data_IF_328513467246
#
_entry.id   IF_328513467246
#
_cell.length_a   1.000
_cell.length_b   1.000
_cell.length_c   1.000
_cell.angle_alpha   90.00
_cell.angle_beta   90.00
_cell.angle_gamma   90.00
#
_symmetry.space_group_name_H-M   'P 1'
#
loop_
_entity.id
_entity.type
_entity.pdbx_description
1 polymer ?
#
# COMPACT_ATOMS: atom_id res chain seq x y z
N UNK A 1 -4.09 26.31 -49.63
CA UNK A 1 -2.46 25.80 -49.15
C UNK A 1 -1.89 26.50 -47.96
N UNK A 2 -1.78 26.61 -46.44
CA UNK A 2 -1.12 26.58 -45.57
C UNK A 2 -1.47 27.00 -44.50
N UNK A 3 -2.01 25.69 -43.80
CA UNK A 3 -2.34 25.56 -42.20
C UNK A 3 -0.70 25.83 -41.49
N UNK A 4 -1.23 26.49 -40.52
CA UNK A 4 -0.34 27.27 -39.97
C UNK A 4 0.31 25.76 -38.83
N UNK A 5 1.57 25.17 -38.82
CA UNK A 5 1.47 24.03 -37.86
C UNK A 5 2.06 24.55 -36.50
N UNK A 6 1.68 24.11 -35.31
CA UNK A 6 2.43 24.86 -34.27
C UNK A 6 3.56 24.33 -34.32
N UNK A 7 4.35 25.22 -33.92
CA UNK A 7 5.98 24.55 -33.77
C UNK A 7 5.72 24.09 -32.23
N UNK A 8 6.47 22.92 -32.36
CA UNK A 8 6.72 21.69 -31.46
C UNK A 8 8.06 22.24 -30.71
N UNK A 9 7.68 22.63 -29.57
CA UNK A 9 9.44 23.26 -29.36
C UNK A 9 10.18 22.00 -28.93
N UNK A 10 11.50 22.11 -29.56
CA UNK A 10 12.30 20.61 -28.97
C UNK A 10 12.71 20.42 -27.63
N UNK A 11 11.78 21.06 -26.82
CA UNK A 11 12.20 20.56 -25.23
C UNK A 11 10.47 21.03 -24.63
N UNK A 12 9.38 20.63 -25.94
CA UNK A 12 8.04 20.41 -25.55
C UNK A 12 8.10 19.30 -24.70
N UNK A 13 7.45 19.39 -23.03
CA UNK A 13 6.76 18.50 -22.38
C UNK A 13 7.77 17.24 -21.93
N UNK A 14 8.99 17.62 -20.94
CA UNK A 14 9.21 16.32 -20.54
C UNK A 14 8.58 16.13 -19.17
N UNK A 15 7.26 16.48 -18.81
CA UNK A 15 6.30 15.68 -18.45
C UNK A 15 4.94 16.35 -18.89
N UNK A 16 4.59 15.15 -20.10
CA UNK A 16 3.29 15.49 -20.19
C UNK A 16 2.08 14.80 -19.16
N UNK A 17 1.80 16.13 -18.98
CA UNK A 17 0.30 15.87 -18.14
C UNK A 17 -1.08 14.30 -18.53
N UNK A 18 -0.51 14.09 -20.06
CA UNK A 18 -0.85 12.89 -20.39
C UNK A 18 0.02 11.83 -19.97
N UNK A 19 0.89 11.51 -19.56
CA UNK A 19 1.45 10.53 -18.63
C UNK A 19 1.59 10.56 -17.18
N UNK A 20 0.47 11.69 -16.59
CA UNK A 20 -0.02 10.86 -15.16
C UNK A 20 -1.19 9.66 -15.43
N UNK A 21 -0.40 8.83 -15.64
CA UNK A 21 -1.25 7.51 -15.76
C UNK A 21 -1.79 7.05 -14.45
N UNK A 22 -3.03 7.01 -14.23
CA UNK A 22 -3.58 6.67 -13.28
C UNK A 22 -2.68 5.26 -12.73
N UNK A 23 -2.10 5.45 -10.99
CA UNK A 23 -1.29 4.04 -10.66
C UNK A 23 -1.90 2.89 -11.11
N UNK A 24 -1.79 1.65 -11.95
CA UNK A 24 -2.27 0.52 -11.61
C UNK A 24 -2.88 -0.14 -10.67
N UNK A 25 -4.08 -0.03 -10.10
CA UNK A 25 -4.90 -0.65 -9.15
C UNK A 25 -4.49 -1.62 -8.41
N UNK A 26 -3.31 -2.31 -9.09
CA UNK A 26 -2.44 -3.66 -8.42
C UNK A 26 -1.25 -3.45 -7.97
N UNK A 27 -0.86 -1.57 -8.37
CA UNK A 27 0.42 -1.77 -7.18
C UNK A 27 0.30 -1.60 -5.76
N UNK A 28 1.41 -2.45 -5.33
CA UNK A 28 1.02 -2.43 -3.79
C UNK A 28 2.47 -3.59 -3.31
N UNK A 29 2.73 -3.55 -2.46
CA UNK A 29 4.18 -4.08 -1.47
C UNK A 29 3.77 -5.73 -1.24
N UNK A 30 4.64 -6.21 -1.60
CA UNK A 30 5.00 -8.01 -1.25
C UNK A 30 4.76 -7.67 0.14
N UNK A 31 4.45 -9.18 0.96
CA UNK A 31 4.81 -9.27 2.47
C UNK A 31 6.63 -9.14 2.94
N UNK A 32 7.71 -9.23 2.49
CA UNK A 32 9.05 -8.90 3.33
C UNK A 32 8.90 -7.16 3.29
N UNK A 33 8.34 -6.62 1.75
CA UNK A 33 8.84 -5.31 2.02
C UNK A 33 7.82 -4.66 2.75
N UNK A 34 6.89 -5.34 3.06
CA UNK A 34 5.53 -3.99 3.93
C UNK A 34 6.05 -4.56 5.18
N UNK A 35 6.81 -5.95 5.35
CA UNK A 35 7.19 -6.44 6.98
C UNK A 35 8.67 -5.05 7.39
N UNK A 36 9.78 -5.11 6.11
CA UNK A 36 10.76 -4.48 6.38
C UNK A 36 10.59 -3.08 6.75
N UNK A 37 9.47 -2.23 5.93
CA UNK A 37 8.78 -1.09 6.29
C UNK A 37 8.06 -0.58 7.44
N UNK A 38 7.64 -1.61 8.06
CA UNK A 38 6.72 -1.76 8.88
C UNK A 38 7.12 -1.64 10.36
N UNK A 39 8.65 -2.61 9.68
CA UNK A 39 9.40 -2.89 11.19
C UNK A 39 8.50 -4.05 11.87
N UNK A 40 7.99 -5.27 10.92
CA UNK A 40 7.81 -6.31 12.14
C UNK A 40 7.95 -7.44 11.19
N UNK A 41 8.03 -8.49 12.24
CA UNK A 41 8.06 -9.82 11.82
C UNK A 41 6.88 -10.44 10.55
N UNK A 42 7.48 -11.37 9.49
CA UNK A 42 6.15 -12.35 8.91
C UNK A 42 5.25 -12.86 9.94
N UNK A 43 5.65 -13.36 10.42
CA UNK A 43 4.72 -14.18 11.39
C UNK A 43 3.67 -13.74 11.95
N UNK A 44 4.07 -12.07 12.24
CA UNK A 44 3.09 -10.58 12.58
C UNK A 44 2.15 -10.21 11.44
N UNK A 45 2.88 -9.91 10.46
CA UNK A 45 2.38 -9.87 9.74
C UNK A 45 1.09 -11.24 9.25
N UNK A 46 1.13 -12.18 8.78
CA UNK A 46 0.73 -13.48 8.81
C UNK A 46 -0.62 -13.69 9.65
N UNK A 47 -0.33 -13.29 10.99
CA UNK A 47 -1.09 -13.25 12.26
C UNK A 47 -2.25 -12.63 11.98
N UNK A 48 -1.47 -11.30 11.91
CA UNK A 48 -2.60 -9.87 11.50
C UNK A 48 -3.55 -10.06 10.64
N UNK A 49 -3.13 -10.10 8.93
CA UNK A 49 -3.83 -11.13 8.13
C UNK A 49 -4.76 -11.72 8.04
N UNK A 50 -4.48 -12.98 8.86
CA UNK A 50 -5.59 -13.84 9.12
C UNK A 50 -6.51 -13.62 10.11
N UNK A 51 -6.46 -13.16 10.84
CA UNK A 51 -7.45 -12.58 12.08
C UNK A 51 -8.08 -10.89 11.56
N UNK A 52 -8.29 -10.47 10.17
CA UNK A 52 -8.32 -9.36 9.74
C UNK A 52 -7.88 -7.90 10.39
N UNK A 53 -7.16 -8.36 11.56
CA UNK A 53 -6.61 -6.87 12.46
C UNK A 53 -5.85 -5.70 11.25
N UNK A 54 -4.99 -6.12 10.25
CA UNK A 54 -4.49 -5.48 9.09
C UNK A 54 -4.72 -6.45 7.71
N UNK A 55 -5.19 -6.62 7.02
CA UNK A 55 -5.79 -7.28 5.61
C UNK A 55 -5.24 -6.46 3.85
N UNK A 56 -4.30 -6.85 3.23
CA UNK A 56 -3.89 -6.49 2.26
C UNK A 56 -4.80 -5.97 1.37
N UNK A 57 -4.92 -4.70 1.31
CA UNK A 57 -5.78 -3.30 0.68
C UNK A 57 -5.85 -3.56 -1.21
N UNK A 58 -4.87 -4.19 -1.73
CA UNK A 58 -4.60 -4.36 -2.87
C UNK A 58 -4.77 -5.45 -3.75
N UNK A 59 -4.66 -6.46 -3.11
CA UNK A 59 -4.58 -7.86 -3.31
C UNK A 59 -4.63 -8.77 -2.43
N UNK A 60 -5.79 -9.90 -1.79
CA UNK A 60 -6.15 -10.92 -0.94
C UNK A 60 -4.82 -12.18 -1.19
N UNK A 61 -5.04 -13.05 -0.83
CA UNK A 61 -4.56 -14.12 -1.71
C UNK A 61 -5.93 -14.95 -1.52
N UNK A 62 -5.69 -15.69 -2.83
CA UNK A 62 -7.02 -16.48 -3.45
C UNK A 62 -6.43 -17.57 -3.51
N UNK A 63 -6.16 -18.98 -2.96
CA UNK A 63 -5.19 -19.72 -3.09
C UNK A 63 -3.54 -20.22 -3.44
N UNK A 64 -3.09 -21.24 -3.32
CA UNK A 64 -1.54 -21.49 -3.92
C UNK A 64 -1.14 -20.49 -5.34
N UNK A 65 0.22 -19.44 -4.34
CA UNK A 65 0.99 -18.86 -5.88
C UNK A 65 0.17 -17.71 -5.31
N UNK A 66 -0.93 -17.21 -4.99
CA UNK A 66 -1.43 -15.69 -5.21
C UNK A 66 -0.70 -14.89 -3.99
N UNK A 67 -0.05 -13.81 -4.34
CA UNK A 67 0.73 -13.07 -3.17
C UNK A 67 -0.29 -11.47 -2.90
N UNK A 68 -0.29 -11.55 -1.88
CA UNK A 68 -0.70 -10.08 -0.74
C UNK A 68 -0.34 -9.28 -1.55
N UNK A 69 -0.75 -8.33 -1.81
CA UNK A 69 -0.42 -7.02 -2.05
C UNK A 69 -0.91 -5.97 -1.19
N UNK A 70 0.03 -5.23 -0.51
CA UNK A 70 0.06 -4.12 0.54
C UNK A 70 -0.66 -3.12 -0.24
N UNK A 71 -1.14 -2.30 0.28
CA UNK A 71 -0.81 -0.17 -0.07
C UNK A 71 -0.04 0.15 0.82
N UNK A 72 0.45 1.41 0.83
CA UNK A 72 0.78 2.37 1.45
C UNK A 72 0.37 2.28 2.56
N UNK A 73 -0.88 2.73 2.65
CA UNK A 73 -2.05 2.63 3.78
C UNK A 73 -2.05 1.27 4.67
N UNK A 74 -1.93 -0.07 4.32
CA UNK A 74 -1.53 -1.09 5.14
C UNK A 74 -0.77 -1.13 5.23
N UNK A 75 0.86 -0.82 5.03
CA UNK A 75 2.38 -0.28 5.71
C UNK A 75 1.79 0.64 6.86
N UNK A 76 1.11 1.59 6.94
CA UNK A 76 1.07 2.38 7.77
C UNK A 76 0.04 1.97 9.08
N UNK A 77 -0.83 1.34 8.60
CA UNK A 77 -1.63 0.58 9.58
C UNK A 77 -0.97 -0.67 10.74
N UNK A 78 -0.01 -0.97 9.90
CA UNK A 78 0.91 -2.25 10.19
C UNK A 78 1.88 -1.46 11.02
N UNK A 79 2.46 -0.19 11.00
CA UNK A 79 3.48 0.58 11.58
C UNK A 79 3.13 0.96 13.29
N UNK A 80 1.46 1.68 13.10
CA UNK A 80 0.63 2.10 14.06
C UNK A 80 0.42 1.18 14.90
N UNK A 81 -0.19 -0.46 14.54
CA UNK A 81 -0.57 -1.70 15.44
C UNK A 81 1.03 -1.73 16.17
N UNK A 82 1.75 -2.08 15.26
CA UNK A 82 3.63 -2.01 16.07
C UNK A 82 3.83 -1.04 17.37
N UNK A 83 3.57 -0.02 16.69
CA UNK A 83 4.14 1.06 17.96
C UNK A 83 3.32 0.80 19.22
N UNK A 84 1.73 0.39 18.99
CA UNK A 84 1.19 0.63 20.06
C UNK A 84 1.55 -0.61 21.07
N UNK A 85 1.69 -1.50 20.24
CA UNK A 85 2.23 -3.23 20.79
C UNK A 85 3.18 -3.44 21.72
N UNK A 86 4.36 -2.21 20.99
CA UNK A 86 5.53 -1.89 21.68
C UNK A 86 5.47 -1.12 22.69
N UNK A 87 4.41 -0.24 23.01
CA UNK A 87 4.31 0.78 23.97
C UNK A 87 3.17 0.09 25.29
N UNK A 88 2.93 -1.01 25.33
CA UNK A 88 2.17 -2.53 25.99
C UNK A 88 0.26 -1.99 25.87
N UNK A 89 0.20 -1.70 25.14
CA UNK A 89 -1.18 -1.30 24.65
C UNK A 89 -1.74 -2.92 23.94
N UNK A 90 -2.94 -3.63 24.91
CA UNK A 90 -3.45 -4.37 23.97
C UNK A 90 -4.02 -5.21 22.66
N UNK A 91 -3.85 -6.10 22.14
CA UNK A 91 -4.49 -6.61 20.87
C UNK A 91 -6.01 -6.26 20.88
N UNK A 92 -6.78 -6.43 21.80
CA UNK A 92 -7.83 -6.19 21.96
C UNK A 92 -8.31 -4.38 21.69
N UNK A 93 -7.65 -3.60 22.45
CA UNK A 93 -8.02 -2.21 22.64
C UNK A 93 -7.33 -1.64 20.96
N UNK A 94 -6.49 -1.87 20.59
CA UNK A 94 -5.35 -1.59 19.35
C UNK A 94 -7.00 -1.99 18.44
N UNK A 95 -7.76 -2.91 18.05
CA UNK A 95 -8.65 -3.38 17.36
C UNK A 95 -9.87 -2.36 17.07
N UNK A 96 -10.45 -2.51 18.63
CA UNK A 96 -11.35 -0.62 18.34
C UNK A 96 -10.67 0.21 18.17
N UNK A 97 -9.23 0.51 18.34
CA UNK A 97 -8.65 2.11 17.73
C UNK A 97 -8.77 2.22 16.32
N UNK A 98 -8.10 0.76 15.57
CA UNK A 98 -7.55 0.58 14.20
C UNK A 98 -9.16 0.34 13.13
N UNK A 99 -10.35 0.21 13.38
CA UNK A 99 -11.73 -0.01 13.25
C UNK A 99 -12.33 1.95 13.10
N UNK A 100 -11.49 2.62 13.67
CA UNK A 100 -11.65 4.38 13.74
C UNK A 100 -10.87 4.57 12.43
N UNK A 101 -9.91 3.99 12.04
CA UNK A 101 -9.36 4.46 10.75
C UNK A 101 -9.68 4.31 9.55
N UNK A 102 -10.65 3.56 9.38
CA UNK A 102 -10.92 2.25 8.27
C UNK A 102 -12.25 3.31 7.88
#
# INVERSE_FOLDING_TARGET
MNVDQPKVDPQGSLFDDADLRPLPQDIGYRGPVACAAAGITYRQLDYWARTDLVSPTVRGAHGSGTQRLYSFRDILVLRIVKRLIDTGVSLPNIRAAVDHLA
#
